data_IF_365743003598
#
_entry.id   IF_365743003598
#
_cell.length_a   1.000
_cell.length_b   1.000
_cell.length_c   1.000
_cell.angle_alpha   90.00
_cell.angle_beta   90.00
_cell.angle_gamma   90.00
#
_symmetry.space_group_name_H-M   'P 1'
#
loop_
_entity.id
_entity.type
_entity.pdbx_description
1 polymer ?
#
# COMPACT_ATOMS: atom_id res chain seq x y z
N UNK A 1 18.30 -8.94 3.99
CA UNK A 1 17.07 -8.66 3.50
C UNK A 1 17.33 -7.56 2.15
N UNK A 2 16.61 -7.90 1.18
CA UNK A 2 16.41 -7.15 0.11
C UNK A 2 16.08 -5.34 0.75
N UNK A 3 16.89 -4.03 0.54
CA UNK A 3 16.29 -2.82 0.58
C UNK A 3 14.96 -2.80 -0.25
N UNK A 4 14.55 -1.48 0.25
CA UNK A 4 13.05 -0.95 -0.54
C UNK A 4 13.72 -0.56 -2.08
N UNK A 5 14.39 0.20 -2.49
CA UNK A 5 15.39 0.62 -3.24
C UNK A 5 15.90 -1.05 -4.24
N UNK A 6 16.09 -1.80 -3.85
CA UNK A 6 16.25 -3.22 -4.35
C UNK A 6 15.35 -3.81 -5.07
N UNK A 7 14.05 -3.50 -4.57
CA UNK A 7 12.69 -4.25 -4.91
C UNK A 7 12.36 -2.99 -5.88
N UNK A 8 12.18 -2.28 -5.88
CA UNK A 8 12.27 -0.74 -6.86
C UNK A 8 12.83 -1.38 -7.85
N UNK A 9 14.09 -1.89 -8.00
CA UNK A 9 14.49 -1.91 -9.31
C UNK A 9 13.93 -2.74 -10.45
N UNK A 10 14.05 -1.98 -11.54
CA UNK A 10 13.26 -2.99 -12.71
C UNK A 10 14.32 -3.08 -13.78
N UNK A 11 14.31 -3.43 -14.85
CA UNK A 11 15.32 -4.06 -16.32
C UNK A 11 14.20 -4.00 -17.12
N UNK A 12 14.70 -3.25 -18.10
CA UNK A 12 14.09 -3.09 -19.35
C UNK A 12 14.55 -4.37 -19.99
N UNK A 13 13.72 -4.96 -20.72
CA UNK A 13 13.64 -6.39 -21.56
C UNK A 13 13.43 -5.88 -22.96
N UNK A 14 12.61 -4.92 -23.56
CA UNK A 14 12.47 -4.22 -24.33
C UNK A 14 11.95 -2.80 -24.51
N UNK A 15 11.12 -1.82 -25.20
CA UNK A 15 11.12 -0.49 -24.76
C UNK A 15 9.55 -0.46 -24.65
N UNK A 16 9.18 -1.11 -24.47
CA UNK A 16 7.34 -1.54 -23.86
C UNK A 16 7.11 -2.73 -22.71
N UNK A 17 8.35 -3.40 -22.64
CA UNK A 17 8.29 -4.49 -21.44
C UNK A 17 9.73 -4.80 -20.59
N UNK A 18 9.16 -5.37 -19.07
CA UNK A 18 10.44 -4.62 -17.81
C UNK A 18 9.99 -6.32 -17.28
N UNK A 19 11.10 -6.35 -16.65
CA UNK A 19 11.65 -7.55 -16.01
C UNK A 19 11.61 -7.00 -14.10
N UNK A 20 10.68 -7.54 -13.13
CA UNK A 20 10.77 -6.92 -12.03
C UNK A 20 10.97 -8.43 -11.38
N UNK A 21 11.38 -7.93 -9.82
CA UNK A 21 11.27 -9.54 -9.32
C UNK A 21 10.95 -8.83 -7.76
N UNK A 22 9.67 -9.83 -6.99
CA UNK A 22 9.21 -9.48 -5.84
C UNK A 22 10.14 -10.91 -4.68
N UNK A 23 9.78 -10.46 -3.16
CA UNK A 23 10.98 -11.28 -2.42
C UNK A 23 9.83 -11.51 -1.55
N UNK A 24 10.32 -12.01 -0.78
CA UNK A 24 9.53 -13.25 0.37
C UNK A 24 9.00 -12.08 1.44
N UNK A 25 10.22 -11.56 1.43
CA UNK A 25 10.26 -10.83 2.65
C UNK A 25 9.48 -9.65 2.34
N UNK A 26 9.33 -8.94 1.33
CA UNK A 26 8.18 -7.80 1.09
C UNK A 26 6.36 -8.30 0.65
N UNK A 27 5.98 -10.05 1.55
CA UNK A 27 5.28 -10.69 1.64
C UNK A 27 4.31 -10.48 2.74
N UNK A 28 2.98 -10.79 2.42
CA UNK A 28 1.96 -10.83 3.24
C UNK A 28 1.67 -12.34 3.32
N UNK A 29 2.28 -12.81 4.41
CA UNK A 29 1.82 -14.69 3.68
C UNK A 29 2.63 -15.02 2.65
N UNK A 30 1.81 -15.54 1.60
CA UNK A 30 2.75 -16.29 0.46
C UNK A 30 2.55 -15.12 -0.63
N UNK A 31 1.83 -14.19 -0.64
CA UNK A 31 1.10 -13.02 -1.51
C UNK A 31 2.41 -11.78 -1.57
N UNK A 32 2.80 -10.95 -2.10
CA UNK A 32 4.11 -9.38 -2.03
C UNK A 32 2.02 -8.79 -1.73
N UNK A 33 2.75 -7.90 -0.92
CA UNK A 33 2.45 -6.56 -0.90
C UNK A 33 1.76 -5.61 -1.07
N UNK A 34 0.26 -5.09 -1.66
CA UNK A 34 -0.41 -4.57 -2.72
C UNK A 34 0.63 -3.37 -3.08
N UNK A 35 0.60 -2.51 -1.94
CA UNK A 35 1.66 -1.57 -1.75
C UNK A 35 2.69 -1.37 -2.64
N UNK A 36 3.68 -2.72 -2.25
CA UNK A 36 5.10 -3.18 -2.72
C UNK A 36 4.96 -3.22 -4.35
N UNK A 37 3.68 -3.83 -4.66
CA UNK A 37 3.18 -4.33 -6.23
C UNK A 37 3.47 -3.09 -6.96
N UNK A 38 2.50 -2.20 -6.05
CA UNK A 38 2.02 -0.66 -6.81
C UNK A 38 3.22 -0.03 -6.76
N UNK A 39 4.44 -0.02 -6.07
CA UNK A 39 5.42 0.41 -5.92
C UNK A 39 6.14 0.49 -6.73
N UNK A 40 6.56 -0.92 -7.46
CA UNK A 40 7.35 -1.41 -8.40
C UNK A 40 6.52 -1.16 -9.86
N UNK A 41 5.50 -1.06 -10.01
CA UNK A 41 4.40 -0.86 -11.29
C UNK A 41 4.39 1.01 -11.57
N UNK A 42 4.84 1.72 -10.61
CA UNK A 42 4.95 2.94 -10.48
C UNK A 42 6.37 3.40 -10.91
N UNK A 43 7.49 2.74 -10.36
CA UNK A 43 9.32 2.25 -11.29
C UNK A 43 9.07 1.84 -12.40
N UNK A 44 8.12 0.76 -13.37
CA UNK A 44 8.23 0.71 -14.21
C UNK A 44 7.46 1.89 -14.95
N UNK A 45 6.66 2.29 -14.65
CA UNK A 45 5.72 3.63 -15.57
C UNK A 45 7.10 4.69 -15.66
N UNK A 46 7.62 4.85 -14.27
CA UNK A 46 8.67 6.33 -14.22
C UNK A 46 9.71 6.04 -15.45
N UNK A 47 9.75 4.79 -15.07
CA UNK A 47 11.32 4.06 -16.17
C UNK A 47 10.99 4.55 -17.28
N UNK A 48 9.83 3.64 -17.70
CA UNK A 48 9.19 4.32 -18.97
C UNK A 48 9.63 5.61 -19.90
N UNK A 49 8.73 6.73 -18.85
CA UNK A 49 8.68 8.13 -18.96
C UNK A 49 10.38 8.96 -19.04
N UNK A 50 11.03 8.15 -18.44
CA UNK A 50 12.40 8.78 -18.82
C UNK A 50 13.36 8.28 -19.75
N UNK A 51 12.96 7.23 -20.17
CA UNK A 51 13.46 6.55 -21.44
C UNK A 51 12.76 6.42 -22.85
N UNK A 52 12.05 5.35 -22.68
CA UNK A 52 10.82 4.97 -24.18
C UNK A 52 10.04 6.40 -24.46
N UNK A 53 9.60 7.19 -23.56
CA UNK A 53 8.79 8.34 -23.64
C UNK A 53 9.25 9.55 -22.66
N UNK A 54 10.67 10.01 -23.14
CA UNK A 54 12.06 10.86 -22.72
C UNK A 54 10.96 12.25 -22.95
N UNK A 55 10.66 12.30 -24.43
CA UNK A 55 10.33 13.40 -25.78
C UNK A 55 8.97 14.35 -24.36
N UNK A 56 8.24 12.99 -23.94
CA UNK A 56 6.99 13.66 -23.13
C UNK A 56 7.24 14.95 -22.29
N UNK A 57 8.52 14.29 -21.64
CA UNK A 57 9.08 15.27 -20.46
C UNK A 57 7.89 14.76 -19.33
N UNK A 58 7.36 14.34 -18.64
CA UNK A 58 6.22 13.76 -17.47
C UNK A 58 7.02 12.30 -16.92
N UNK A 59 7.48 12.93 -15.60
CA UNK A 59 7.82 11.82 -15.20
C UNK A 59 7.37 11.82 -13.99
N UNK A 60 6.53 12.17 -13.33
CA UNK A 60 6.03 12.08 -12.35
C UNK A 60 4.15 11.45 -12.54
N UNK A 61 4.02 10.78 -11.87
CA UNK A 61 2.58 9.73 -11.95
C UNK A 61 1.68 11.13 -11.13
N UNK A 62 0.80 11.06 -11.52
CA UNK A 62 -0.22 11.91 -10.97
C UNK A 62 -2.13 11.18 -10.43
N UNK A 63 -2.10 10.38 -11.26
CA UNK A 63 -3.31 9.38 -11.66
C UNK A 63 -2.68 8.05 -11.39
N UNK A 64 -2.91 7.40 -10.47
CA UNK A 64 -3.07 5.55 -10.65
C UNK A 64 -4.51 5.22 -10.08
N UNK A 65 -4.88 4.05 -11.37
CA UNK A 65 -6.19 2.71 -10.93
C UNK A 65 -5.19 1.70 -11.08
N UNK A 66 -5.06 0.66 -10.00
CA UNK A 66 -4.98 -0.72 -10.41
C UNK A 66 -5.98 -1.92 -9.80
N UNK A 67 -6.22 -2.80 -10.90
CA UNK A 67 -7.37 -4.25 -10.41
C UNK A 67 -6.17 -5.04 -10.20
N UNK A 68 -6.05 -5.64 -9.27
CA UNK A 68 -5.81 -6.81 -8.77
C UNK A 68 -6.78 -8.00 -8.87
N UNK A 69 -6.11 -8.73 -10.37
CA UNK A 69 -7.28 -9.58 -11.17
C UNK A 69 -7.10 -11.18 -10.44
N UNK A 70 -5.59 -11.32 -10.16
CA UNK A 70 -5.21 -12.58 -9.52
C UNK A 70 -4.22 -11.98 -8.50
N UNK A 71 -3.73 -13.27 -8.02
CA UNK A 71 -2.79 -13.41 -6.49
C UNK A 71 -1.62 -13.61 -7.20
N UNK A 72 -0.23 -12.00 -7.07
CA UNK A 72 0.63 -12.05 -7.59
C UNK A 72 1.32 -13.30 -6.61
N UNK A 73 2.58 -13.35 -6.77
CA UNK A 73 3.72 -14.48 -6.28
C UNK A 73 4.76 -13.99 -6.11
N UNK A 74 5.65 -14.36 -5.08
CA UNK A 74 7.16 -13.81 -5.01
C UNK A 74 8.12 -14.62 -5.85
N UNK A 75 8.82 -13.83 -6.79
CA UNK A 75 9.56 -14.25 -7.68
C UNK A 75 9.70 -13.71 -8.58
N UNK A 76 10.16 -13.64 -10.12
CA UNK A 76 10.44 -12.67 -11.16
C UNK A 76 8.64 -12.39 -12.18
N UNK A 77 8.64 -11.51 -12.57
CA UNK A 77 7.25 -10.92 -13.59
C UNK A 77 7.94 -10.50 -14.31
N UNK A 78 7.35 -10.26 -15.21
CA UNK A 78 7.05 -9.28 -16.76
C UNK A 78 5.99 -8.11 -16.60
N UNK A 79 6.24 -6.71 -16.66
CA UNK A 79 5.57 -5.75 -16.68
C UNK A 79 5.11 -5.36 -18.34
N UNK A 80 4.18 -5.18 -18.77
CA UNK A 80 3.98 -5.18 -20.28
C UNK A 80 3.41 -3.17 -20.29
N UNK A 81 4.24 -2.65 -21.31
CA UNK A 81 3.47 -1.20 -21.01
C UNK A 81 2.81 -1.11 -22.60
N UNK A 82 1.58 -0.11 -22.07
CA UNK A 82 1.03 0.10 -23.48
C UNK A 82 0.51 1.85 -23.55
N UNK A 83 0.80 1.94 -24.41
CA UNK A 83 0.83 3.81 -24.22
C UNK A 83 -0.44 4.05 -24.86
N UNK A 84 -1.65 4.61 -24.06
CA UNK A 84 -3.27 4.94 -24.14
C UNK A 84 -3.32 6.15 -24.67
N UNK A 85 -2.37 7.27 -24.50
CA UNK A 85 -2.52 8.59 -24.69
C UNK A 85 -1.05 9.51 -24.62
N UNK A 86 -0.68 9.93 -25.58
CA UNK A 86 0.67 10.63 -25.01
C UNK A 86 0.05 12.44 -25.76
N UNK A 87 -0.01 12.91 -24.96
CA UNK A 87 -0.06 14.48 -24.94
C UNK A 87 0.78 15.29 -24.33
N UNK A 88 0.26 16.49 -24.69
CA UNK A 88 1.71 17.49 -24.53
C UNK A 88 1.74 18.00 -22.82
N UNK A 89 0.42 18.00 -21.84
CA UNK A 89 0.37 18.06 -20.49
C UNK A 89 0.66 16.99 -20.12
N UNK A 90 -0.05 15.73 -20.11
CA UNK A 90 -0.39 14.69 -19.01
C UNK A 90 -0.34 13.38 -20.83
N UNK A 91 0.04 12.12 -20.16
CA UNK A 91 -0.05 10.98 -20.94
C UNK A 91 -0.40 9.90 -20.27
N UNK A 92 -1.26 9.02 -20.59
CA UNK A 92 -1.77 8.02 -20.07
C UNK A 92 -1.33 6.67 -20.59
N UNK A 93 -0.67 5.62 -19.90
CA UNK A 93 -0.38 4.35 -19.82
C UNK A 93 -1.05 3.82 -19.15
N UNK A 94 -0.95 2.34 -20.19
CA UNK A 94 -1.17 0.85 -19.05
C UNK A 94 -0.46 -0.12 -18.77
N UNK A 95 -0.51 -0.34 -17.74
CA UNK A 95 0.19 -1.84 -17.38
C UNK A 95 -0.13 -3.01 -16.75
N UNK A 96 -0.10 -3.98 -17.65
CA UNK A 96 -0.17 -5.37 -17.25
C UNK A 96 0.98 -6.01 -16.63
N UNK A 97 0.89 -6.41 -15.14
CA UNK A 97 1.75 -7.35 -14.12
C UNK A 97 1.58 -9.04 -15.10
N UNK A 98 2.63 -9.78 -15.44
CA UNK A 98 2.29 -10.97 -15.99
C UNK A 98 3.21 -11.98 -15.58
N UNK A 99 2.81 -12.59 -14.83
CA UNK A 99 3.23 -13.81 -13.97
C UNK A 99 2.86 -15.03 -14.78
N UNK A 100 3.94 -16.25 -15.02
CA UNK A 100 3.73 -17.80 -15.61
C UNK A 100 2.31 -17.52 -16.45
N UNK A 101 2.10 -17.05 -17.67
CA UNK A 101 1.32 -16.02 -18.96
C UNK A 101 0.03 -15.53 -17.91
N UNK A 102 0.12 -15.93 -16.71
CA UNK A 102 -1.71 -15.09 -16.34
C UNK A 102 -1.10 -13.45 -15.85
N UNK A 103 -2.40 -12.61 -16.15
CA UNK A 103 -2.31 -11.42 -15.70
C UNK A 103 -2.49 -11.13 -14.58
N UNK A 104 -1.79 -10.54 -13.72
CA UNK A 104 -2.09 -10.80 -11.88
C UNK A 104 -2.20 -9.41 -11.90
N UNK A 105 -2.08 -8.47 -12.10
CA UNK A 105 -2.80 -6.49 -12.09
C UNK A 105 -2.61 -6.15 -13.71
N UNK A 106 -3.66 -5.32 -13.61
CA UNK A 106 -4.08 -3.79 -14.88
C UNK A 106 -3.44 -2.63 -13.75
N UNK A 107 -3.03 -1.84 -14.70
CA UNK A 107 -3.17 -0.56 -13.89
C UNK A 107 -2.90 0.68 -15.33
N UNK A 108 -3.77 1.46 -14.58
CA UNK A 108 -3.84 2.54 -15.86
C UNK A 108 -2.87 3.60 -14.89
N UNK A 109 -2.09 4.36 -15.74
CA UNK A 109 -1.23 5.53 -14.66
C UNK A 109 -1.44 6.61 -15.89
N UNK A 110 -1.60 7.87 -15.38
CA UNK A 110 -1.34 9.19 -15.65
C UNK A 110 -0.37 10.04 -15.19
N UNK A 111 0.48 10.37 -16.12
CA UNK A 111 1.89 11.39 -15.79
C UNK A 111 1.82 12.47 -16.31
N UNK A 112 2.63 13.45 -15.49
CA UNK A 112 2.65 14.64 -15.78
C UNK A 112 4.16 14.82 -15.64
N UNK A 113 4.22 16.31 -15.70
CA UNK A 113 5.43 16.95 -14.84
C UNK A 113 5.17 17.72 -13.95
N UNK A 114 5.06 17.42 -12.48
CA UNK A 114 4.64 18.06 -11.31
C UNK A 114 5.20 19.70 -11.44
N UNK A 115 6.77 19.64 -11.55
CA UNK A 115 7.56 20.85 -11.28
C UNK A 115 7.07 21.94 -12.30
N UNK A 116 6.39 21.39 -13.78
CA UNK A 116 5.89 22.80 -14.46
C UNK A 116 4.03 23.04 -14.57
N UNK A 117 3.62 22.17 -13.43
CA UNK A 117 2.19 22.51 -13.70
C UNK A 117 2.03 23.74 -13.52
N UNK A 118 0.96 24.32 -14.18
CA UNK A 118 0.42 25.82 -13.43
C UNK A 118 -1.33 25.67 -13.85
N UNK A 119 -1.87 26.49 -13.00
CA UNK A 119 -3.47 26.66 -12.98
C UNK A 119 -4.00 26.94 -11.73
N UNK A 120 -5.20 26.94 -11.32
CA UNK A 120 -5.38 27.76 -10.37
C UNK A 120 -5.61 27.08 -9.26
N UNK A 121 -4.90 27.53 -7.88
CA UNK A 121 -4.74 27.16 -6.79
C UNK A 121 -5.55 27.74 -6.03
N UNK A 122 -6.57 26.98 -4.96
CA UNK A 122 -7.45 27.44 -4.13
C UNK A 122 -7.32 27.05 -2.72
N UNK A 123 -6.81 27.56 -1.20
CA UNK A 123 -7.23 26.80 -0.40
C UNK A 123 -8.62 26.82 0.29
N UNK A 124 -8.55 25.03 -0.03
CA UNK A 124 -9.93 24.98 0.76
C UNK A 124 -10.68 24.57 1.84
N UNK A 125 -9.38 25.25 2.82
CA UNK A 125 -9.70 24.99 4.54
C UNK A 125 -9.85 23.74 4.75
N UNK A 126 -9.54 22.64 4.14
CA UNK A 126 -9.94 21.02 4.43
C UNK A 126 -8.47 20.86 5.20
N UNK A 127 -9.06 20.23 6.80
CA UNK A 127 -8.08 19.50 7.88
C UNK A 127 -8.50 18.15 8.29
N UNK A 128 -7.68 17.58 8.79
CA UNK A 128 -7.97 15.91 9.16
C UNK A 128 -8.58 16.68 10.33
N UNK A 129 -9.99 15.69 10.63
CA UNK A 129 -11.12 15.77 12.02
C UNK A 129 -11.43 14.49 12.41
N UNK A 130 -10.77 14.13 13.59
CA UNK A 130 -10.41 15.23 14.24
C UNK A 130 -8.40 15.25 14.18
N UNK A 131 -8.00 16.31 14.27
CA UNK A 131 -6.59 16.29 14.34
C UNK A 131 -6.07 15.55 14.64
N UNK A 132 -5.02 14.88 13.99
CA UNK A 132 -3.63 13.76 15.08
C UNK A 132 -3.55 13.96 16.14
N UNK A 133 -2.83 13.53 16.72
CA UNK A 133 -1.80 13.99 17.98
C UNK A 133 -0.95 14.76 17.65
N UNK A 134 -0.06 15.65 18.45
CA UNK A 134 1.41 16.05 17.93
C UNK A 134 2.21 15.26 18.21
N UNK A 135 3.36 14.83 17.51
CA UNK A 135 4.47 13.55 17.57
C UNK A 135 5.73 14.02 17.47
N UNK A 136 6.31 13.70 18.64
CA UNK A 136 7.87 13.78 18.43
C UNK A 136 8.61 12.82 17.92
N UNK A 137 8.69 13.41 16.57
CA UNK A 137 10.01 11.89 15.81
C UNK A 137 11.27 11.41 16.25
N UNK A 138 11.74 12.32 16.94
CA UNK A 138 12.91 12.30 17.12
C UNK A 138 12.77 11.29 18.63
N UNK A 139 12.24 11.59 19.37
CA UNK A 139 11.86 11.06 20.76
C UNK A 139 11.35 9.50 20.61
N UNK A 140 10.52 9.54 19.45
CA UNK A 140 9.91 8.19 18.87
C UNK A 140 11.04 7.53 17.81
N UNK A 141 11.92 8.10 17.44
CA UNK A 141 13.29 7.31 16.83
C UNK A 141 13.65 6.45 17.89
N UNK A 142 14.65 7.72 18.55
CA UNK A 142 15.33 7.13 19.80
C UNK A 142 14.82 5.81 20.64
N UNK A 143 13.68 6.04 20.52
CA UNK A 143 12.96 5.24 22.47
C UNK A 143 12.18 4.03 21.76
N UNK A 144 11.34 4.14 20.51
CA UNK A 144 10.13 3.31 20.08
C UNK A 144 8.85 3.96 20.34
N UNK A 145 9.00 5.33 21.15
CA UNK A 145 7.78 5.73 21.44
C UNK A 145 8.01 7.59 21.96
N UNK A 146 6.91 8.49 22.40
CA UNK A 146 7.32 9.71 22.47
C UNK A 146 6.37 9.94 24.01
N UNK A 147 5.59 9.05 24.14
CA UNK A 147 4.60 8.82 25.14
C UNK A 147 2.90 8.82 24.80
N UNK A 148 3.04 9.17 23.27
CA UNK A 148 1.45 9.08 23.11
C UNK A 148 1.45 8.50 21.79
N UNK A 149 2.73 8.27 20.65
CA UNK A 149 2.55 7.10 19.55
C UNK A 149 3.60 6.34 20.19
N UNK A 150 3.64 4.49 20.07
CA UNK A 150 4.31 4.22 20.38
C UNK A 150 4.37 3.21 19.23
N UNK A 151 5.70 2.65 18.63
CA UNK A 151 5.90 1.96 17.34
C UNK A 151 5.26 0.30 17.83
N UNK A 152 4.41 0.02 16.63
CA UNK A 152 3.09 -1.31 16.45
C UNK A 152 4.42 -2.22 16.08
N UNK A 153 3.87 -3.32 16.76
CA UNK A 153 4.48 -4.45 16.59
C UNK A 153 3.39 -5.79 15.50
N UNK A 154 3.88 -6.56 14.86
CA UNK A 154 3.17 -7.04 14.17
C UNK A 154 2.98 -8.38 14.80
N UNK A 155 1.74 -8.46 15.30
CA UNK A 155 1.53 -9.45 16.21
C UNK A 155 1.74 -11.13 15.34
N UNK A 156 1.68 -10.90 13.77
CA UNK A 156 1.99 -11.65 13.03
C UNK A 156 3.20 -11.31 12.06
N UNK A 157 4.39 -11.60 12.77
CA UNK A 157 5.60 -11.18 12.08
C UNK A 157 6.12 -12.71 10.78
N UNK A 158 5.53 -13.56 11.01
CA UNK A 158 5.45 -14.72 10.19
C UNK A 158 4.82 -14.61 9.07
N UNK A 159 3.45 -14.12 9.05
CA UNK A 159 2.51 -13.55 8.21
C UNK A 159 2.92 -12.51 7.48
N UNK A 160 3.72 -11.24 8.31
CA UNK A 160 3.39 -9.91 7.68
C UNK A 160 4.60 -9.39 7.75
N UNK A 161 5.51 -10.03 7.13
CA UNK A 161 7.03 -10.04 6.48
C UNK A 161 7.41 -8.59 6.04
N UNK A 162 6.48 -7.94 4.99
CA UNK A 162 6.73 -7.08 4.42
C UNK A 162 6.34 -5.52 5.84
N UNK A 163 5.34 -5.99 6.31
CA UNK A 163 5.57 -4.91 7.65
C UNK A 163 7.04 -4.77 8.64
N UNK A 164 7.56 -6.01 8.58
CA UNK A 164 8.93 -6.02 9.06
C UNK A 164 10.27 -5.20 8.69
N UNK A 165 9.89 -4.52 7.30
CA UNK A 165 10.29 -3.85 6.54
C UNK A 165 10.59 -1.99 6.98
N UNK A 166 9.11 -2.00 7.70
CA UNK A 166 8.98 -0.34 8.14
C UNK A 166 8.69 -0.53 10.06
N UNK A 167 9.11 1.16 9.90
CA UNK A 167 8.66 1.21 11.60
C UNK A 167 7.46 1.84 11.60
N UNK A 168 6.22 1.39 12.13
CA UNK A 168 5.08 2.30 12.19
C UNK A 168 5.32 2.60 13.98
N UNK A 169 4.75 3.70 13.78
CA UNK A 169 4.36 4.12 14.93
C UNK A 169 2.53 4.53 15.28
N UNK A 170 1.98 3.98 16.14
CA UNK A 170 0.95 4.28 16.12
C UNK A 170 0.29 5.09 17.72
N UNK A 171 -1.50 5.66 17.29
CA UNK A 171 -1.86 6.08 18.87
C UNK A 171 -2.45 5.10 20.16
N UNK A 172 -1.61 4.70 20.98
CA UNK A 172 -1.76 3.67 21.72
C UNK A 172 -3.28 3.49 21.85
N UNK A 173 -3.89 2.46 22.06
CA UNK A 173 -5.24 1.82 21.89
C UNK A 173 -6.17 2.11 22.81
N UNK A 174 -5.16 2.61 23.98
CA UNK A 174 -6.91 2.88 25.07
C UNK A 174 -7.18 4.76 25.04
N UNK A 175 -6.26 4.90 23.77
CA UNK A 175 -6.87 6.33 23.76
C UNK A 175 -8.29 6.70 22.33
N UNK A 176 -8.28 5.69 21.76
CA UNK A 176 -8.54 5.04 20.05
C UNK A 176 -9.96 5.62 20.40
N UNK A 177 -10.57 7.06 20.13
CA UNK A 177 -12.07 6.92 19.99
C UNK A 177 -13.12 6.51 18.72
N UNK A 178 -12.01 6.00 17.92
CA UNK A 178 -13.12 5.84 16.54
C UNK A 178 -11.68 4.53 16.26
N UNK A 179 -12.43 3.65 15.81
CA UNK A 179 -12.17 2.26 15.52
C UNK A 179 -11.82 1.59 13.87
N UNK A 180 -12.71 2.59 13.30
CA UNK A 180 -12.28 2.74 11.90
C UNK A 180 -11.49 3.45 10.81
N UNK A 181 -10.98 4.02 12.33
CA UNK A 181 -9.47 4.87 12.18
C UNK A 181 -7.99 4.42 12.08
N UNK A 182 -7.37 4.36 11.76
CA UNK A 182 -5.73 4.43 12.33
C UNK A 182 -4.95 4.96 11.43
N UNK A 183 -4.20 5.63 12.42
CA UNK A 183 -3.34 6.41 12.30
C UNK A 183 -2.02 6.27 12.61
N UNK A 184 -1.06 6.43 11.26
CA UNK A 184 0.52 6.12 11.96
C UNK A 184 1.57 6.97 11.15
N UNK A 185 2.76 7.12 11.70
CA UNK A 185 3.58 7.87 11.55
C UNK A 185 4.49 6.50 11.25
N UNK A 186 5.20 6.56 9.60
CA UNK A 186 5.85 5.49 9.07
C UNK A 186 7.37 5.83 8.38
N UNK A 187 8.29 4.61 8.86
CA UNK A 187 9.52 5.20 8.22
C UNK A 187 10.30 3.94 7.83
N UNK A 188 10.95 3.83 6.77
CA UNK A 188 11.86 2.57 6.20
C UNK A 188 12.86 2.09 7.22
N UNK A 189 12.85 0.56 7.60
CA UNK A 189 13.55 -0.01 9.10
C UNK A 189 15.05 0.09 8.24
N UNK A 190 14.97 0.05 6.57
CA UNK A 190 16.45 0.31 6.20
C UNK A 190 17.05 1.63 6.11
N UNK A 191 16.57 2.42 6.80
CA UNK A 191 16.72 3.86 7.13
C UNK A 191 17.22 5.17 5.40
N UNK A 192 16.46 3.94 4.79
CA UNK A 192 16.42 4.61 3.40
C UNK A 192 15.10 5.94 3.27
N UNK A 193 14.89 6.84 2.15
CA UNK A 193 13.89 8.01 2.63
C UNK A 193 12.95 7.11 1.50
N UNK A 194 11.58 7.58 1.64
CA UNK A 194 10.59 7.52 1.20
C UNK A 194 10.53 8.11 0.04
N UNK A 195 10.46 7.70 -1.64
CA UNK A 195 10.36 8.74 -2.65
C UNK A 195 8.69 8.60 -3.48
N UNK A 196 8.75 9.36 -4.46
CA UNK A 196 7.84 9.36 -5.34
C UNK A 196 6.89 8.27 -5.77
N UNK A 197 8.16 6.79 -5.95
CA UNK A 197 7.88 5.67 -6.43
C UNK A 197 7.30 4.92 -4.94
N UNK A 198 7.59 5.39 -4.17
CA UNK A 198 7.30 4.26 -2.66
C UNK A 198 5.72 4.98 -2.39
N UNK A 199 5.18 6.05 -2.58
CA UNK A 199 3.32 6.26 -2.56
C UNK A 199 3.07 4.87 -2.62
N UNK A 200 3.04 4.03 -3.37
CA UNK A 200 2.16 2.82 -3.33
C UNK A 200 2.01 2.42 -2.12
N UNK A 201 3.80 1.94 -1.89
CA UNK A 201 3.83 1.55 -0.20
C UNK A 201 3.09 1.71 0.70
N UNK A 202 3.62 3.13 0.96
CA UNK A 202 2.50 4.15 1.68
C UNK A 202 1.08 4.11 1.63
N UNK A 203 0.53 3.72 0.29
CA UNK A 203 -1.01 3.89 0.52
C UNK A 203 -1.76 2.47 1.10
N UNK A 204 -0.73 1.05 1.31
CA UNK A 204 -1.34 0.09 1.33
C UNK A 204 -0.20 -0.59 2.78
N UNK A 205 0.65 -0.01 3.40
CA UNK A 205 0.98 -0.55 4.04
C UNK A 205 0.75 0.16 5.83
N UNK A 206 0.33 0.01 6.67
CA UNK A 206 -0.54 -0.08 7.95
C UNK A 206 -1.03 -1.06 8.73
N UNK A 207 -1.03 -1.40 10.19
CA UNK A 207 -1.56 -1.48 10.88
C UNK A 207 -2.69 -2.25 10.64
N UNK A 208 -3.51 -3.29 11.41
CA UNK A 208 -4.77 -3.84 10.79
C UNK A 208 -5.67 -3.53 11.81
N UNK A 209 -6.63 -2.93 10.88
CA UNK A 209 -8.19 -2.04 11.01
C UNK A 209 -9.15 -2.38 11.98
N UNK A 210 -9.19 -3.71 10.57
CA UNK A 210 -10.52 -4.61 11.40
C UNK A 210 -10.42 -5.95 12.64
N UNK A 211 -9.23 -5.88 13.81
CA UNK A 211 -8.80 -6.13 14.35
C UNK A 211 -9.22 -5.64 15.65
N UNK A 212 -9.26 -3.86 15.26
CA UNK A 212 -9.35 -3.23 16.18
C UNK A 212 -11.11 -2.99 16.55
N UNK A 213 -11.53 -3.96 15.87
CA UNK A 213 -13.05 -4.26 16.20
C UNK A 213 -13.52 -5.72 17.58
N UNK A 214 -12.51 -6.22 17.19
CA UNK A 214 -12.11 -7.42 18.38
C UNK A 214 -13.04 -7.00 19.81
N UNK A 215 -13.63 -7.83 20.27
CA UNK A 215 -14.38 -7.31 21.54
C UNK A 215 -13.31 -7.81 22.68
N UNK A 216 -13.08 -6.37 23.57
CA UNK A 216 -12.17 -6.56 24.95
C UNK A 216 -11.23 -7.57 25.07
N UNK A 217 -10.14 -6.55 25.43
CA UNK A 217 -8.77 -7.81 25.85
C UNK A 217 -9.14 -8.57 27.28
N UNK A 218 -10.79 -8.35 28.14
CA UNK A 218 -9.93 -9.00 28.94
C UNK A 218 -11.07 -10.16 28.77
N UNK A 219 -11.89 -10.25 27.76
CA UNK A 219 -12.34 -11.63 27.05
C UNK A 219 -11.82 -12.67 26.37
N UNK A 220 -10.82 -12.04 26.13
CA UNK A 220 -9.15 -12.61 25.17
C UNK A 220 -8.60 -13.53 26.47
N UNK A 221 -8.28 -12.99 27.39
CA UNK A 221 -7.51 -13.39 28.19
C UNK A 221 -7.93 -14.79 28.83
N UNK A 222 -9.67 -14.85 28.90
CA UNK A 222 -10.24 -16.11 29.23
C UNK A 222 -10.53 -17.05 28.21
N UNK A 223 -10.79 -16.99 27.27
CA UNK A 223 -10.65 -17.64 25.72
C UNK A 223 -9.66 -18.67 25.58
N UNK A 224 -10.38 -20.00 24.81
CA UNK A 224 -9.63 -21.29 24.65
C UNK A 224 -8.59 -20.88 23.33
N UNK A 225 -7.30 -21.40 23.66
CA UNK A 225 -6.05 -21.46 21.78
C UNK A 225 -6.87 -21.45 20.94
N UNK A 226 -8.02 -21.91 20.83
CA UNK A 226 -8.75 -21.91 19.30
C UNK A 226 -9.40 -20.42 19.30
N UNK A 227 -9.85 -19.98 20.36
CA UNK A 227 -10.52 -18.91 20.53
C UNK A 227 -9.82 -17.75 20.14
N UNK A 228 -8.33 -17.53 20.59
CA UNK A 228 -7.35 -16.65 20.22
C UNK A 228 -7.14 -16.43 19.05
N UNK A 229 -8.28 -16.71 17.94
CA UNK A 229 -7.60 -16.39 16.29
C UNK A 229 -8.23 -15.26 15.88
N UNK A 230 -7.80 -14.18 16.29
CA UNK A 230 -7.74 -12.85 15.65
C UNK A 230 -7.52 -12.89 14.59
N UNK A 231 -6.30 -13.23 13.98
CA UNK A 231 -5.84 -13.10 12.82
C UNK A 231 -5.94 -14.12 12.45
N UNK A 232 -7.06 -14.25 11.48
CA UNK A 232 -7.46 -15.58 10.57
C UNK A 232 -7.28 -14.64 9.57
N UNK A 233 -8.00 -13.38 9.37
CA UNK A 233 -8.27 -12.77 8.13
C UNK A 233 -7.29 -12.33 7.25
N UNK A 234 -7.48 -12.75 6.11
CA UNK A 234 -6.59 -11.70 4.87
C UNK A 234 -7.83 -10.36 3.92
N UNK A 235 -6.72 -9.64 3.91
CA UNK A 235 -7.41 -8.48 3.27
C UNK A 235 -6.94 -8.72 1.47
N UNK A 236 -6.96 -9.45 0.59
CA UNK A 236 -6.93 -8.65 -0.39
C UNK A 236 -7.94 -7.94 -1.48
N UNK A 237 -6.66 -6.65 -1.37
CA UNK A 237 -7.18 -5.27 -2.14
C UNK A 237 -7.48 -5.86 -3.58
N UNK A 238 -9.09 -5.43 -3.71
CA UNK A 238 -9.26 -5.75 -5.28
C UNK A 238 -9.04 -4.64 -6.21
N UNK A 239 -9.21 -3.39 -5.47
CA UNK A 239 -8.86 -1.91 -6.71
C UNK A 239 -8.10 -0.81 -5.48
N UNK A 240 -6.81 -0.17 -6.16
CA UNK A 240 -6.53 0.38 -5.57
C UNK A 240 -6.17 1.94 -6.45
N UNK A 241 -7.29 3.18 -5.81
CA UNK A 241 -6.31 4.37 -6.64
C UNK A 241 -5.48 5.20 -5.77
N UNK A 242 -4.70 5.92 -6.92
CA UNK A 242 -3.90 6.71 -5.76
C UNK A 242 -3.68 8.27 -6.76
N UNK A 243 -3.82 9.18 -5.91
CA UNK A 243 -3.81 10.54 -6.48
C UNK A 243 -2.66 11.56 -5.54
N UNK A 244 -1.86 11.61 -6.66
CA UNK A 244 -0.71 12.55 -6.10
C UNK A 244 -0.79 14.07 -6.35
N UNK A 245 -0.76 14.70 -5.12
CA UNK A 245 -1.07 15.71 -5.23
C UNK A 245 0.28 17.07 -5.10
N UNK A 246 1.98 16.34 -4.59
CA UNK A 246 2.78 16.91 -4.35
C UNK A 246 4.07 15.77 -4.55
N UNK A 247 5.07 16.27 -5.24
CA UNK A 247 6.29 15.71 -4.96
C UNK A 247 6.37 15.93 -3.70
N UNK A 248 7.11 14.56 -3.50
CA UNK A 248 8.41 14.49 -2.40
C UNK A 248 9.86 15.56 -2.84
N UNK A 249 10.46 15.94 -1.92
CA UNK A 249 11.53 16.50 -2.08
C UNK A 249 12.70 15.15 -3.03
N UNK A 250 13.41 16.13 -3.36
CA UNK A 250 14.74 15.86 -3.97
C UNK A 250 15.54 14.91 -2.74
N UNK A 251 15.85 13.43 -2.91
CA UNK A 251 16.27 12.86 -2.00
C UNK A 251 14.99 12.21 -0.82
N UNK A 252 14.15 12.25 -1.23
CA UNK A 252 12.89 11.44 -0.22
C UNK A 252 12.61 12.18 0.79
N UNK A 253 11.43 11.95 0.84
CA UNK A 253 10.98 12.23 3.06
C UNK A 253 11.23 10.77 4.04
N UNK A 254 11.87 10.74 4.96
CA UNK A 254 12.51 9.68 5.88
C UNK A 254 10.71 9.49 6.92
N UNK A 255 10.12 10.25 7.16
CA UNK A 255 8.64 10.34 7.71
C UNK A 255 7.58 10.69 6.83
N UNK A 256 6.68 9.95 7.24
CA UNK A 256 5.55 9.94 6.23
C UNK A 256 4.34 9.68 7.25
N UNK A 257 3.52 10.38 7.50
CA UNK A 257 2.34 10.44 8.27
C UNK A 257 0.88 9.79 7.73
N UNK A 258 0.49 8.85 8.03
CA UNK A 258 -0.70 8.09 7.37
C UNK A 258 -2.09 7.93 8.00
N UNK A 259 -3.53 8.49 7.28
CA UNK A 259 -4.67 8.17 7.79
C UNK A 259 -5.20 7.42 7.21
N UNK A 260 -5.94 6.40 7.81
CA UNK A 260 -6.54 5.08 6.91
C UNK A 260 -8.32 5.50 7.49
N UNK A 261 -8.83 5.01 7.04
CA UNK A 261 -10.64 5.31 7.31
C UNK A 261 -11.18 4.10 6.45
N UNK A 262 -12.19 2.92 7.21
CA UNK A 262 -13.30 2.93 6.72
C UNK A 262 -14.45 3.69 6.87
N UNK A 263 -15.15 3.75 6.03
CA UNK A 263 -16.92 4.65 6.13
C UNK A 263 -17.93 3.05 5.98
N UNK A 264 -17.77 1.93 5.52
CA UNK A 264 -17.84 0.45 6.07
C UNK A 264 -17.61 -0.81 5.77
N UNK A 265 -17.74 -1.50 6.55
CA UNK A 265 -17.43 -3.06 6.92
C UNK A 265 -18.58 -4.12 6.64
N UNK A 266 -19.10 -4.37 5.60
CA UNK A 266 -20.08 -5.04 5.64
C UNK A 266 -20.03 -6.43 4.83
N UNK A 267 -20.96 -7.31 4.83
CA UNK A 267 -20.74 -8.58 4.06
C UNK A 267 -19.19 -8.97 3.33
N UNK A 268 -18.18 -9.27 4.18
CA UNK A 268 -16.93 -9.55 4.03
C UNK A 268 -16.53 -8.78 3.09
N UNK A 269 -16.88 -7.39 2.84
CA UNK A 269 -15.73 -6.40 2.48
C UNK A 269 -16.01 -5.28 2.67
N UNK A 270 -14.71 -4.51 2.49
CA UNK A 270 -14.44 -2.91 3.08
C UNK A 270 -13.69 -2.08 2.14
N UNK A 271 -14.40 -0.99 2.32
CA UNK A 271 -13.50 0.61 1.72
C UNK A 271 -12.43 0.69 2.46
N UNK A 272 -11.53 1.21 1.96
CA UNK A 272 -10.28 2.25 2.62
C UNK A 272 -10.39 3.31 2.13
N UNK A 273 -10.43 4.92 2.55
CA UNK A 273 -10.07 6.05 2.61
C UNK A 273 -8.25 6.21 3.05
N UNK A 274 -7.05 6.51 2.14
CA UNK A 274 -5.92 6.68 2.69
C UNK A 274 -5.76 8.16 3.09
N UNK A 275 -4.83 8.44 3.53
CA UNK A 275 -4.19 10.27 3.15
C UNK A 275 -2.87 10.10 3.85
N UNK A 276 -2.26 10.43 2.32
CA UNK A 276 -0.55 10.36 2.98
C UNK A 276 0.01 11.83 2.94
N UNK A 277 0.54 12.09 3.84
CA UNK A 277 1.13 13.36 4.13
C UNK A 277 2.38 13.67 4.95
N UNK A 278 2.96 14.59 4.41
CA UNK A 278 4.49 14.85 4.53
C UNK A 278 4.19 15.30 6.30
N UNK A 279 5.32 15.86 6.58
CA UNK A 279 5.84 16.72 8.22
C UNK A 279 5.78 17.63 8.26
N UNK A 280 5.38 18.66 7.58
CA UNK A 280 4.59 19.96 7.09
C UNK A 280 2.90 19.81 7.38
N UNK A 281 2.43 18.51 7.44
CA UNK A 281 0.97 18.29 7.33
C UNK A 281 0.49 18.76 6.15
N UNK A 282 1.27 18.92 5.10
CA UNK A 282 0.40 18.69 3.19
C UNK A 282 0.26 17.40 2.53
N UNK A 283 -0.43 17.60 2.61
CA UNK A 283 -1.37 16.88 1.41
C UNK A 283 -0.13 15.89 0.70
N UNK A 284 0.83 15.18 0.65
CA UNK A 284 1.12 14.55 -1.12
C UNK A 284 0.74 13.46 -1.76
N UNK A 285 -0.56 12.60 -1.20
CA UNK A 285 -1.22 11.58 -1.88
C UNK A 285 -2.84 11.38 -1.18
N UNK A 286 -3.56 10.40 -2.08
CA UNK A 286 -4.75 10.26 -1.69
C UNK A 286 -4.88 8.65 -2.40
N UNK A 287 -5.49 7.56 -1.23
CA UNK A 287 -5.87 6.54 -2.08
C UNK A 287 -7.33 5.89 -1.39
N UNK A 288 -7.75 5.10 -2.52
CA UNK A 288 -9.28 4.66 -2.14
C UNK A 288 -8.87 3.34 -2.56
N UNK A 289 -9.27 2.28 -1.45
CA UNK A 289 -9.21 0.68 -1.77
C UNK A 289 -10.42 0.20 -1.64
N UNK A 290 -10.65 -0.75 -2.35
CA UNK A 290 -11.82 -2.43 -2.29
C UNK A 290 -11.19 -3.19 -2.45
N UNK A 291 -11.69 -3.69 -0.67
CA UNK A 291 -10.99 -4.61 -0.16
C UNK A 291 -11.86 -5.99 0.10
N UNK A 292 -11.89 -7.46 0.18
CA UNK A 292 -12.36 -8.40 1.17
C UNK A 292 -11.72 -8.28 1.90
N UNK A 293 -12.66 -9.28 3.10
CA UNK A 293 -12.59 -10.14 4.23
C UNK A 293 -12.34 -11.64 3.75
N UNK A 294 -10.88 -12.21 4.29
CA UNK A 294 -11.43 -13.71 3.46
C UNK A 294 -10.28 -14.60 4.74
N UNK A 295 -10.68 -15.75 4.76
CA UNK A 295 -9.75 -16.40 5.74
C UNK A 295 -7.93 -16.21 5.12
N UNK A 296 -7.48 -16.43 6.12
CA UNK A 296 -5.68 -16.18 5.35
C UNK A 296 -5.75 -17.62 5.22
N UNK A 297 -6.03 -18.57 5.29
CA UNK A 297 -5.56 -19.93 4.83
C UNK A 297 -5.81 -19.72 2.97
N UNK A 298 -7.01 -18.95 2.69
CA UNK A 298 -7.02 -18.67 0.98
C UNK A 298 -5.21 -17.99 0.71
N UNK A 299 -4.74 -17.14 1.72
CA UNK A 299 -3.83 -16.50 1.01
C UNK A 299 -2.46 -17.53 0.75
N UNK A 300 -2.38 -18.96 1.86
CA UNK A 300 -1.08 -19.24 2.10
C UNK A 300 -1.81 -20.80 1.06
N UNK A 301 -2.94 -21.15 0.08
CA UNK A 301 -2.92 -21.97 -0.38
C UNK A 301 -2.30 -22.25 -1.84
N UNK A 302 -2.02 -23.33 -2.38
CA UNK A 302 -1.49 -23.27 -3.57
C UNK A 302 -2.28 -22.24 -4.66
N UNK A 303 -1.61 -22.06 -5.49
CA UNK A 303 -2.06 -21.03 -6.87
C UNK A 303 -2.99 -22.20 -7.53
N UNK A 304 -3.81 -22.17 -7.70
CA UNK A 304 -4.97 -23.48 -8.87
C UNK A 304 -5.76 -24.49 -7.72
N UNK A 305 -5.73 -24.04 -6.67
CA UNK A 305 -6.65 -25.22 -5.53
C UNK A 305 -7.73 -24.27 -5.34
N UNK A 306 -7.88 -23.22 -5.20
CA UNK A 306 -9.09 -22.40 -4.79
C UNK A 306 -10.29 -22.51 -5.51
N UNK A 307 -10.48 -23.27 -6.14
CA UNK A 307 -11.74 -23.73 -6.84
C UNK A 307 -12.58 -24.74 -7.17
N UNK A 308 -12.17 -25.68 -5.76
CA UNK A 308 -13.02 -27.43 -5.76
C UNK A 308 -13.70 -27.05 -4.40
N UNK A 309 -13.90 -26.05 -3.77
CA UNK A 309 -14.53 -26.39 -1.95
C UNK A 309 -15.35 -25.31 -1.74
N UNK A 310 -16.50 -25.37 -3.11
CA UNK A 310 -18.15 -24.68 -2.45
C UNK A 310 -18.98 -25.40 -3.41
N UNK A 311 -19.01 -26.59 -3.42
CA UNK A 311 -20.82 -27.41 -3.76
C UNK A 311 -20.43 -28.45 -3.01
N UNK A 312 -21.23 -28.60 -1.79
CA UNK A 312 -22.16 -29.71 -1.12
C UNK A 312 -22.35 -28.63 0.21
N UNK A 313 -23.77 -28.20 -0.05
CA UNK A 313 -24.88 -28.21 1.35
C UNK A 313 -26.36 -27.85 0.64
N UNK A 314 -26.78 -28.78 0.27
CA UNK A 314 -28.48 -28.76 0.03
C UNK A 314 -28.76 -29.95 0.59
N UNK A 315 -29.53 -30.34 1.21
CA UNK A 315 -30.38 -31.22 1.86
C UNK A 315 -29.42 -31.09 3.65
N UNK A 316 -30.17 -31.08 4.82
CA UNK A 316 -31.79 -31.76 4.81
C UNK A 316 -32.26 -30.33 5.73
#
# INVERSE_FOLDING_TARGET
MASFAQILKVTAIDSHSYRVNFTDEWCIGSVPNGGVVTSVLQSVAREHFLTTLKSQNQPDCISLHADFVQRTSAGPAVVQVEDLKLGRQTSTVRLTLVQEGRKEVLVVLTHANIALESGLSLPTAWRLDPPPPPADLVKMAAHGTDGTWTEWKSPRPDFRKASLNANMYTVRQSGRVDRGVVEQWIKLKSGENFTNTSLGFLSDMFPLMVESYSEDEDAMASASVSQRQLYRHWYPTLALNLDVKKLLPEGGAKWMFVRVQSKMIANGRKDLEVIIMDQENEIVALSHHVAMILDASRNIAKRGESGSSESNSSKL
#
